data_IF_044031716123
#
_entry.id   IF_044031716123
#
_cell.length_a   1.000
_cell.length_b   1.000
_cell.length_c   1.000
_cell.angle_alpha   90.00
_cell.angle_beta   90.00
_cell.angle_gamma   90.00
#
_symmetry.space_group_name_H-M   'P 1'
#
loop_
_entity.id
_entity.type
_entity.pdbx_description
1 polymer ?
#
# COMPACT_ATOMS: atom_id res chain seq x y z
N UNK A 1 18.90 -20.82 7.98
CA UNK A 1 19.80 -20.46 6.55
C UNK A 1 19.10 -19.67 5.54
N UNK A 2 19.03 -18.39 5.43
CA UNK A 2 17.87 -18.29 4.12
C UNK A 2 19.18 -18.08 3.03
N UNK A 3 18.58 -19.40 2.16
CA UNK A 3 19.28 -19.20 0.93
C UNK A 3 19.21 -17.41 -0.07
N UNK A 4 20.29 -17.39 -0.70
CA UNK A 4 20.28 -16.05 -1.29
C UNK A 4 19.17 -15.75 -2.05
N UNK A 5 18.86 -14.29 -1.77
CA UNK A 5 17.67 -14.41 -2.56
C UNK A 5 17.88 -14.73 -4.20
N UNK A 6 16.98 -15.70 -5.16
CA UNK A 6 17.28 -15.67 -6.45
C UNK A 6 17.11 -14.11 -6.83
N UNK A 7 18.11 -13.77 -7.65
CA UNK A 7 18.12 -12.60 -8.53
C UNK A 7 17.23 -13.23 -10.09
N UNK A 8 16.08 -12.40 -10.20
CA UNK A 8 15.53 -12.59 -11.50
C UNK A 8 16.49 -11.43 -12.17
N UNK A 9 16.81 -11.23 -13.50
CA UNK A 9 17.02 -10.53 -14.38
C UNK A 9 15.47 -9.93 -14.80
N UNK A 10 16.18 -8.15 -14.92
CA UNK A 10 14.74 -7.16 -14.62
C UNK A 10 13.82 -7.96 -16.42
N UNK A 11 13.09 -7.41 -16.78
CA UNK A 11 12.18 -7.95 -17.94
C UNK A 11 12.39 -6.52 -18.79
N UNK A 12 13.06 -6.85 -19.81
CA UNK A 12 13.12 -5.43 -21.11
C UNK A 12 13.14 -6.04 -22.37
N UNK A 13 11.78 -6.16 -22.88
CA UNK A 13 11.26 -6.51 -23.78
C UNK A 13 10.00 -5.44 -24.71
N UNK A 14 10.32 -4.57 -25.12
CA UNK A 14 9.59 -3.08 -25.66
C UNK A 14 8.85 -3.97 -26.60
N UNK A 15 8.73 -4.69 -27.61
CA UNK A 15 7.43 -5.06 -28.53
C UNK A 15 6.53 -6.39 -27.69
N UNK A 16 6.69 -6.30 -26.27
CA UNK A 16 6.01 -7.39 -25.75
C UNK A 16 4.27 -7.11 -26.00
N UNK A 17 3.70 -8.28 -25.85
CA UNK A 17 2.20 -7.34 -25.34
C UNK A 17 2.05 -7.07 -23.98
N UNK A 18 1.02 -6.37 -23.55
CA UNK A 18 1.00 -5.58 -22.34
C UNK A 18 -0.35 -6.66 -21.39
N UNK A 19 0.03 -7.21 -20.53
CA UNK A 19 -1.46 -7.70 -19.39
C UNK A 19 -2.50 -6.35 -19.45
N UNK A 20 -3.75 -7.40 -19.96
CA UNK A 20 -4.41 -6.34 -19.88
C UNK A 20 -5.15 -6.91 -18.82
N UNK A 21 -5.26 -5.82 -17.46
CA UNK A 21 -6.10 -6.06 -16.16
C UNK A 21 -7.52 -6.54 -16.16
N UNK A 22 -8.48 -6.22 -16.73
CA UNK A 22 -9.61 -6.28 -17.42
C UNK A 22 -9.98 -8.05 -18.02
N UNK A 23 -8.47 -8.23 -18.24
CA UNK A 23 -8.88 -9.65 -18.79
C UNK A 23 -8.55 -10.74 -17.86
N UNK A 24 -8.19 -10.35 -16.54
CA UNK A 24 -8.10 -11.06 -15.17
C UNK A 24 -9.13 -11.68 -14.71
N UNK A 25 -9.30 -13.01 -14.55
CA UNK A 25 -10.41 -13.79 -14.12
C UNK A 25 -9.86 -14.43 -13.42
N UNK A 26 -10.35 -14.15 -12.09
CA UNK A 26 -9.34 -15.26 -10.51
C UNK A 26 -10.47 -16.54 -10.58
N UNK A 27 -9.69 -17.52 -11.23
CA UNK A 27 -10.56 -19.13 -10.47
C UNK A 27 -9.89 -19.50 -9.18
N UNK A 28 -9.18 -18.71 -8.36
CA UNK A 28 -8.88 -19.49 -6.89
C UNK A 28 -10.00 -18.65 -5.98
N UNK A 29 -9.85 -19.17 -4.86
CA UNK A 29 -10.25 -18.34 -3.78
C UNK A 29 -8.88 -18.03 -2.76
N UNK A 30 -8.96 -17.33 -2.18
CA UNK A 30 -7.73 -17.02 -0.99
C UNK A 30 -8.36 -17.99 0.20
N UNK A 31 -7.30 -18.85 0.34
CA UNK A 31 -7.16 -19.43 1.96
C UNK A 31 -7.37 -18.75 3.34
N UNK A 32 -8.42 -18.87 4.18
CA UNK A 32 -8.62 -18.14 5.18
C UNK A 32 -7.59 -18.82 6.05
N UNK A 33 -6.62 -17.69 6.76
CA UNK A 33 -5.30 -17.73 7.20
C UNK A 33 -5.52 -17.14 9.17
N UNK A 34 -6.85 -17.22 9.21
CA UNK A 34 -6.99 -17.46 10.67
C UNK A 34 -6.57 -17.95 11.67
N UNK A 35 -6.54 -19.35 11.24
CA UNK A 35 -6.09 -20.33 12.61
C UNK A 35 -4.13 -20.30 12.16
N UNK A 36 -3.67 -19.58 11.37
CA UNK A 36 -2.14 -19.15 11.43
C UNK A 36 -2.02 -17.97 12.43
N UNK A 37 -2.92 -17.63 13.13
CA UNK A 37 -2.57 -16.32 13.70
C UNK A 37 -1.89 -16.15 15.01
N UNK A 38 -1.76 -17.48 15.59
CA UNK A 38 -0.68 -17.94 16.84
C UNK A 38 0.59 -18.45 17.20
N UNK A 39 0.34 -19.26 15.27
CA UNK A 39 1.64 -19.74 14.52
C UNK A 39 2.48 -18.46 13.87
N UNK A 40 3.21 -17.59 14.24
CA UNK A 40 4.10 -16.99 13.68
C UNK A 40 5.10 -17.77 12.60
N UNK A 41 5.46 -18.71 12.61
CA UNK A 41 6.25 -19.32 11.96
C UNK A 41 5.57 -20.38 10.40
N UNK A 42 4.02 -20.76 11.02
CA UNK A 42 3.55 -21.45 9.99
C UNK A 42 2.60 -19.77 9.34
N UNK A 43 2.28 -19.16 10.02
CA UNK A 43 2.02 -17.60 8.90
C UNK A 43 3.00 -16.94 7.91
N UNK A 44 4.21 -17.02 8.58
CA UNK A 44 5.13 -16.81 7.26
C UNK A 44 5.11 -17.51 6.32
N UNK A 45 5.40 -18.70 6.80
CA UNK A 45 5.64 -19.73 6.31
C UNK A 45 4.61 -19.91 4.78
N UNK A 46 3.41 -19.64 5.18
CA UNK A 46 2.12 -19.40 4.19
C UNK A 46 2.50 -17.76 3.39
N UNK A 47 2.72 -16.92 3.97
CA UNK A 47 3.08 -15.73 3.34
C UNK A 47 4.31 -15.68 2.12
N UNK A 48 5.56 -16.26 2.51
CA UNK A 48 6.50 -16.48 1.74
C UNK A 48 6.44 -17.32 0.80
N UNK A 49 4.92 -18.34 1.11
CA UNK A 49 5.08 -19.49 0.15
C UNK A 49 3.95 -18.90 -1.16
N UNK A 50 2.85 -18.02 -0.61
CA UNK A 50 1.65 -17.80 -1.51
C UNK A 50 1.25 -16.18 -1.70
N UNK A 51 2.38 -15.37 -1.30
CA UNK A 51 2.34 -14.02 -1.65
C UNK A 51 0.98 -13.34 -0.97
N UNK A 52 0.53 -14.01 0.05
CA UNK A 52 -0.31 -12.94 0.75
C UNK A 52 -0.75 -13.40 2.15
N UNK A 53 -1.44 -13.31 2.66
CA UNK A 53 -2.49 -13.31 3.78
C UNK A 53 -3.65 -13.09 3.93
N UNK A 54 -4.92 -13.72 4.48
CA UNK A 54 -6.46 -13.31 4.18
C UNK A 54 -6.76 -13.87 5.09
N UNK A 55 -7.59 -12.78 5.87
CA UNK A 55 -8.33 -12.92 7.16
C UNK A 55 -9.71 -12.46 7.11
N UNK A 56 -10.28 -13.54 7.81
CA UNK A 56 -11.83 -13.15 8.11
C UNK A 56 -12.14 -12.47 8.85
N UNK A 57 -12.65 -11.49 9.64
CA UNK A 57 -13.33 -10.69 10.64
C UNK A 57 -12.54 -10.41 11.74
N UNK A 58 -11.39 -10.68 11.04
CA UNK A 58 -9.90 -10.08 11.83
C UNK A 58 -10.17 -8.74 12.63
N UNK A 59 -10.23 -7.74 12.49
CA UNK A 59 -10.67 -6.25 12.65
C UNK A 59 -11.49 -6.50 13.68
N UNK A 60 -10.83 -4.85 14.87
CA UNK A 60 -12.30 -4.92 15.60
C UNK A 60 -12.95 -4.09 14.76
N UNK A 61 -14.72 -4.59 14.80
CA UNK A 61 -15.37 -3.91 14.51
C UNK A 61 -16.05 -2.53 14.19
N UNK A 62 -15.87 -2.77 15.75
CA UNK A 62 -16.11 -0.73 15.83
C UNK A 62 -15.00 0.13 15.33
N UNK A 63 -14.21 -0.34 15.71
CA UNK A 63 -12.62 0.43 14.37
C UNK A 63 -13.03 0.61 12.95
N UNK A 64 -14.16 -0.56 12.49
CA UNK A 64 -13.80 -1.02 11.20
C UNK A 64 -15.14 0.21 11.22
N UNK A 65 -16.16 -0.13 11.50
CA UNK A 65 -17.27 0.86 11.62
C UNK A 65 -16.90 2.60 11.45
N UNK A 66 -16.16 3.11 12.39
CA UNK A 66 -15.79 4.19 12.69
C UNK A 66 -14.92 5.28 11.19
N UNK A 67 -14.04 3.60 10.83
CA UNK A 67 -13.78 4.21 8.99
C UNK A 67 -14.21 4.10 8.28
N UNK A 68 -14.94 3.62 8.08
CA UNK A 68 -16.23 3.85 7.52
C UNK A 68 -16.91 4.73 7.39
N UNK A 69 -17.94 5.07 8.92
CA UNK A 69 -18.53 6.32 8.74
C UNK A 69 -17.97 7.24 8.14
N UNK A 70 -16.29 7.51 8.55
CA UNK A 70 -15.46 8.91 8.64
C UNK A 70 -15.17 8.48 6.72
N UNK A 71 -15.31 7.42 5.98
CA UNK A 71 -14.76 7.73 4.47
C UNK A 71 -16.16 7.69 3.52
N UNK A 72 -17.65 7.22 4.11
CA UNK A 72 -18.71 7.57 3.72
C UNK A 72 -19.13 8.73 3.92
N UNK A 73 -18.49 9.56 5.24
CA UNK A 73 -18.67 11.30 5.29
C UNK A 73 -17.66 12.23 4.31
N UNK A 74 -16.70 11.76 4.20
CA UNK A 74 -15.77 12.45 2.94
C UNK A 74 -16.69 12.30 1.48
N UNK A 75 -16.85 11.08 0.90
CA UNK A 75 -17.66 10.89 0.02
C UNK A 75 -18.84 11.90 -0.36
N UNK A 76 -19.53 11.66 0.79
CA UNK A 76 -21.00 13.00 1.17
C UNK A 76 -20.60 14.38 0.98
N UNK A 77 -20.33 14.49 2.23
CA UNK A 77 -19.97 16.09 2.42
C UNK A 77 -18.81 16.42 1.22
N UNK A 78 -18.13 16.14 1.11
CA UNK A 78 -16.35 16.69 0.12
C UNK A 78 -17.07 16.24 -1.62
N UNK A 79 -17.32 15.01 -1.92
CA UNK A 79 -17.44 14.43 -3.32
C UNK A 79 -18.97 14.58 -3.72
N UNK A 80 -20.10 14.23 -2.58
CA UNK A 80 -21.39 14.02 -2.59
C UNK A 80 -21.58 12.71 -4.37
N UNK A 81 -20.59 12.01 -3.57
CA UNK A 81 -20.48 10.27 -4.34
C UNK A 81 -21.37 9.31 -3.86
N UNK A 82 -22.02 9.91 -2.71
CA UNK A 82 -23.12 9.43 -1.89
C UNK A 82 -24.50 9.54 -0.77
N UNK A 83 -25.20 9.84 -0.74
CA UNK A 83 -26.09 10.36 -0.23
C UNK A 83 -26.05 10.45 1.38
N UNK A 84 -26.09 11.89 1.95
CA UNK A 84 -25.63 11.88 3.37
C UNK A 84 -26.50 10.94 4.23
N UNK A 85 -25.73 10.09 5.03
CA UNK A 85 -25.92 9.30 5.80
C UNK A 85 -26.44 8.02 5.11
N UNK A 86 -26.45 7.50 3.96
CA UNK A 86 -26.64 6.24 3.42
C UNK A 86 -25.35 5.40 3.89
N UNK A 87 -25.36 4.73 4.49
CA UNK A 87 -24.19 3.41 5.00
C UNK A 87 -24.20 2.43 3.96
N UNK A 88 -25.08 2.44 3.24
CA UNK A 88 -24.79 0.95 1.72
C UNK A 88 -23.74 1.81 0.87
N UNK A 89 -23.39 3.27 0.51
CA UNK A 89 -22.81 3.48 -0.52
C UNK A 89 -23.13 3.53 -1.61
N UNK A 90 -24.25 3.74 -1.47
CA UNK A 90 -25.06 3.91 -3.11
C UNK A 90 -24.64 5.40 -3.50
N UNK A 91 -23.84 4.78 -5.24
CA UNK A 91 -23.25 5.87 -5.79
C UNK A 91 -24.61 6.74 -6.45
N UNK A 92 -24.28 8.21 -6.55
CA UNK A 92 -25.22 9.12 -7.10
C UNK A 92 -25.62 9.25 -8.63
N UNK A 93 -24.24 8.36 -9.13
CA UNK A 93 -23.73 9.09 -10.70
C UNK A 93 -22.85 10.01 -10.71
N UNK A 94 -22.92 10.79 -9.30
CA UNK A 94 -21.72 11.67 -9.88
C UNK A 94 -20.12 11.51 -9.92
N UNK A 95 -19.59 12.37 -11.06
CA UNK A 95 -18.07 11.73 -11.50
C UNK A 95 -17.12 11.82 -10.56
N UNK A 96 -16.36 10.86 -10.23
CA UNK A 96 -14.90 10.59 -8.91
C UNK A 96 -13.96 11.65 -9.41
N UNK A 97 -13.29 12.31 -8.47
CA UNK A 97 -12.49 13.52 -8.77
C UNK A 97 -11.29 12.29 -8.60
N UNK A 98 -10.39 12.13 -9.69
CA UNK A 98 -8.91 11.75 -10.31
C UNK A 98 -8.10 12.03 -9.16
N UNK A 99 -7.07 11.34 -8.45
CA UNK A 99 -6.23 11.62 -7.74
C UNK A 99 -6.44 11.93 -6.37
N UNK A 100 -7.88 11.43 -6.28
CA UNK A 100 -8.22 11.74 -4.63
C UNK A 100 -8.05 11.76 -3.60
N UNK A 101 -6.76 9.93 -4.12
CA UNK A 101 -6.61 9.01 -2.98
C UNK A 101 -5.74 9.22 -1.89
N UNK A 102 -5.25 10.31 -1.56
CA UNK A 102 -4.55 11.27 -0.95
C UNK A 102 -4.71 12.60 0.02
N UNK A 103 -6.09 12.74 -0.67
CA UNK A 103 -6.33 14.12 -0.11
C UNK A 103 -6.71 14.57 0.96
N UNK A 104 -6.01 15.34 2.14
CA UNK A 104 -6.22 15.73 3.59
C UNK A 104 -7.30 15.48 4.02
N UNK A 105 -8.48 15.48 3.32
CA UNK A 105 -10.12 15.17 3.74
C UNK A 105 -10.22 14.33 4.67
N UNK A 106 -8.86 13.29 4.06
CA UNK A 106 -9.18 11.69 4.63
C UNK A 106 -7.91 11.38 5.73
N UNK A 107 -7.28 12.34 6.43
CA UNK A 107 -6.64 12.69 7.52
C UNK A 107 -6.78 11.76 8.41
N UNK A 108 -5.90 11.19 8.60
CA UNK A 108 -6.35 10.16 10.39
C UNK A 108 -6.91 9.07 10.33
N UNK A 109 -7.61 9.04 9.18
CA UNK A 109 -8.63 7.49 9.08
C UNK A 109 -8.21 6.39 9.66
N UNK A 110 -7.25 6.30 8.53
CA UNK A 110 -6.30 4.82 8.31
C UNK A 110 -5.75 5.14 10.01
N UNK A 111 -5.15 5.87 10.39
CA UNK A 111 -4.48 5.84 11.55
C UNK A 111 -4.64 5.40 12.80
N UNK A 112 -6.29 5.66 12.73
CA UNK A 112 -7.19 5.32 14.38
C UNK A 112 -7.73 4.18 14.24
N UNK A 113 -7.65 3.66 12.71
CA UNK A 113 -8.17 1.90 12.93
C UNK A 113 -6.61 1.12 13.17
N UNK A 114 -5.67 1.35 12.52
CA UNK A 114 -4.73 0.65 12.28
C UNK A 114 -4.42 0.76 13.61
N UNK A 115 -4.33 1.83 14.39
CA UNK A 115 -3.76 2.02 15.98
C UNK A 115 -4.33 1.22 16.93
N UNK A 116 -6.29 1.29 16.62
CA UNK A 116 -6.80 0.43 17.61
C UNK A 116 -6.04 -0.85 18.42
N UNK A 117 -6.46 -0.75 19.58
CA UNK A 117 -5.52 -1.46 20.41
C UNK A 117 -5.37 -3.37 20.06
N UNK A 118 -6.70 -3.56 19.70
CA UNK A 118 -7.15 -5.12 19.15
C UNK A 118 -6.20 -5.26 17.72
N UNK A 119 -6.20 -4.33 16.58
CA UNK A 119 -5.79 -3.85 15.43
C UNK A 119 -4.59 -4.33 15.68
N UNK A 120 -3.39 -3.95 16.26
CA UNK A 120 -2.31 -3.77 17.07
C UNK A 120 -1.63 -5.04 17.16
N UNK A 121 -2.93 -5.60 18.33
CA UNK A 121 -2.18 -6.94 18.10
C UNK A 121 -2.64 -8.06 17.19
N UNK A 122 -3.44 -8.16 16.59
CA UNK A 122 -3.22 -8.71 15.66
C UNK A 122 -2.31 -8.36 14.90
N UNK A 123 -1.96 -6.88 14.24
CA UNK A 123 -0.43 -6.45 13.40
C UNK A 123 0.67 -7.46 14.18
N UNK A 124 0.97 -6.88 15.57
CA UNK A 124 1.86 -7.85 15.97
C UNK A 124 2.11 -9.34 16.16
N UNK A 125 0.76 -10.09 16.14
CA UNK A 125 1.20 -11.32 15.48
C UNK A 125 1.20 -11.59 14.09
N UNK A 126 0.89 -10.79 12.96
CA UNK A 126 1.16 -10.95 11.94
C UNK A 126 3.36 -10.40 11.29
N UNK A 127 3.29 -9.11 11.78
CA UNK A 127 4.42 -9.28 12.17
C UNK A 127 6.02 -9.81 13.11
N UNK A 128 4.88 -10.58 13.99
CA UNK A 128 6.24 -11.03 14.81
C UNK A 128 6.73 -10.25 15.76
N UNK A 129 6.08 -8.77 15.74
CA UNK A 129 6.77 -7.90 17.27
C UNK A 129 5.78 -6.53 16.78
N UNK A 130 5.90 -5.56 17.84
CA UNK A 130 5.42 -4.45 17.67
C UNK A 130 4.98 -3.32 15.76
N UNK A 131 3.89 -3.36 15.71
CA UNK A 131 3.54 -3.01 14.82
C UNK A 131 4.16 -1.46 14.57
N UNK A 132 4.51 -0.88 13.53
CA UNK A 132 4.67 0.97 13.15
C UNK A 132 4.06 1.03 11.72
N UNK A 133 2.92 2.17 11.73
CA UNK A 133 2.86 2.44 10.64
C UNK A 133 3.50 3.17 9.47
N UNK A 134 3.99 2.15 7.86
CA UNK A 134 4.28 3.26 7.26
C UNK A 134 3.45 4.56 6.76
N UNK A 135 4.21 5.45 7.02
CA UNK A 135 3.02 6.67 6.68
C UNK A 135 2.99 6.89 5.13
N UNK A 136 2.36 6.20 4.12
CA UNK A 136 1.32 5.63 3.01
C UNK A 136 0.54 4.91 2.91
N UNK A 137 -0.31 5.91 2.85
CA UNK A 137 -2.24 5.87 2.52
C UNK A 137 -2.30 5.95 1.04
N UNK A 138 -3.39 4.84 0.63
CA UNK A 138 -4.61 5.14 -0.23
C UNK A 138 -5.72 4.61 -0.25
N UNK A 139 -6.33 6.08 -0.11
CA UNK A 139 -7.86 5.81 0.21
C UNK A 139 -8.67 5.54 -1.05
N UNK A 140 -9.64 4.78 -1.13
CA UNK A 140 -10.15 4.83 -2.46
C UNK A 140 -11.88 4.41 -1.92
N UNK A 141 -12.50 5.30 -3.22
CA UNK A 141 -13.84 5.29 -3.13
C UNK A 141 -14.33 5.04 -4.78
N UNK A 142 -13.79 4.16 -4.92
CA UNK A 142 -13.99 3.65 -6.66
C UNK A 142 -15.80 3.55 -7.08
N UNK A 143 -16.43 4.35 -7.67
CA UNK A 143 -17.44 4.31 -8.42
C UNK A 143 -17.55 2.85 -9.51
N UNK A 144 -19.16 2.44 -9.72
CA UNK A 144 -19.15 1.90 -11.07
C UNK A 144 -18.83 2.43 -12.30
N UNK A 145 -17.96 0.99 -12.96
CA UNK A 145 -17.23 1.45 -14.11
C UNK A 145 -15.97 2.57 -13.73
N UNK A 146 -15.23 2.82 -12.63
CA UNK A 146 -14.53 3.81 -12.34
C UNK A 146 -13.15 3.26 -12.43
N UNK A 147 -12.11 3.51 -11.87
CA UNK A 147 -10.69 3.67 -12.38
C UNK A 147 -10.01 2.06 -12.11
N UNK A 148 -9.79 1.35 -12.22
CA UNK A 148 -9.17 0.06 -12.22
C UNK A 148 -7.66 -0.03 -12.32
N UNK A 149 -7.04 -0.56 -10.96
CA UNK A 149 -5.46 -0.48 -10.29
C UNK A 149 -5.18 -1.38 -11.63
N UNK A 150 -4.03 -0.96 -12.00
CA UNK A 150 -3.79 -1.78 -12.97
C UNK A 150 -2.71 -2.94 -12.23
N UNK A 151 -2.49 -4.44 -13.22
CA UNK A 151 -1.47 -5.30 -12.71
C UNK A 151 -0.19 -4.70 -12.29
N UNK A 152 0.13 -5.16 -10.73
CA UNK A 152 1.45 -4.38 -10.65
C UNK A 152 2.09 -5.29 -9.04
N UNK A 153 3.09 -4.82 -8.79
CA UNK A 153 3.56 -5.43 -7.76
C UNK A 153 3.97 -3.95 -6.66
N UNK A 154 3.71 -3.91 -5.27
CA UNK A 154 3.93 -2.71 -4.67
C UNK A 154 5.33 -2.29 -4.38
N UNK A 155 6.29 -3.33 -4.20
CA UNK A 155 7.94 -3.26 -3.85
C UNK A 155 8.25 -2.43 -5.20
N UNK A 156 7.89 -2.81 -6.19
CA UNK A 156 8.55 -2.15 -7.30
C UNK A 156 8.61 -0.79 -7.47
N UNK A 157 7.46 -0.02 -6.92
CA UNK A 157 7.35 1.39 -6.67
C UNK A 157 7.78 1.81 -5.85
N UNK A 158 7.94 0.73 -4.49
CA UNK A 158 8.79 1.22 -3.09
C UNK A 158 10.07 1.22 -3.26
N UNK A 159 10.76 1.57 -3.81
CA UNK A 159 12.40 1.10 -4.16
C UNK A 159 12.93 1.59 -2.53
N UNK A 160 13.22 0.92 -1.51
CA UNK A 160 14.32 1.05 -0.11
C UNK A 160 13.41 1.03 0.74
N UNK A 161 11.89 0.17 0.54
CA UNK A 161 11.52 0.06 1.76
C UNK A 161 11.28 -1.28 1.69
N UNK A 162 11.46 -2.04 2.95
CA UNK A 162 12.01 -2.64 3.35
C UNK A 162 11.35 -3.50 4.19
N UNK A 163 10.83 -5.18 4.40
CA UNK A 163 10.21 -5.31 5.86
C UNK A 163 9.00 -4.96 6.07
N UNK A 164 8.26 -4.31 5.18
CA UNK A 164 6.65 -3.89 5.50
C UNK A 164 5.53 -4.63 4.64
N UNK A 165 4.70 -4.83 5.53
CA UNK A 165 3.47 -5.56 5.23
C UNK A 165 2.22 -4.57 4.28
N UNK A 166 2.05 -4.92 3.44
CA UNK A 166 1.04 -4.06 2.84
C UNK A 166 -0.43 -4.32 3.28
N UNK A 167 -1.24 -3.78 3.56
CA UNK A 167 -2.50 -3.94 4.12
C UNK A 167 -3.75 -3.47 3.26
N UNK A 168 -4.51 -3.72 2.78
CA UNK A 168 -5.79 -3.66 1.66
C UNK A 168 -7.30 -4.25 2.95
N UNK A 169 -7.82 -3.40 2.40
CA UNK A 169 -9.08 -3.15 3.90
C UNK A 169 -10.18 -3.07 2.96
N UNK A 170 -11.24 -3.81 3.29
CA UNK A 170 -12.67 -3.52 2.92
C UNK A 170 -12.88 -2.77 4.01
N UNK A 171 -14.01 -2.00 3.78
CA UNK A 171 -15.14 -1.31 4.69
C UNK A 171 -16.10 -0.99 4.73
N UNK A 172 -16.34 -1.44 3.34
CA UNK A 172 -18.46 -1.97 2.99
C UNK A 172 -18.43 -3.25 2.18
N UNK A 173 -19.17 -3.81 2.53
CA UNK A 173 -19.64 -5.22 1.29
C UNK A 173 -18.67 -5.18 0.04
N UNK A 174 -17.91 -5.86 -0.02
CA UNK A 174 -17.07 -6.46 -1.45
C UNK A 174 -17.64 -7.42 -1.93
N UNK A 175 -18.39 -7.82 -2.27
CA UNK A 175 -19.20 -9.20 -3.35
C UNK A 175 -18.15 -8.59 -4.59
N UNK A 176 -18.40 -10.10 -5.70
CA UNK A 176 -17.62 -9.77 -7.10
C UNK A 176 -18.23 -8.53 -8.09
N UNK A 177 -19.00 -8.38 -8.22
CA UNK A 177 -19.76 -7.11 -8.80
C UNK A 177 -19.03 -5.53 -8.13
N UNK A 178 -18.60 -5.41 -6.91
CA UNK A 178 -18.05 -4.57 -6.64
C UNK A 178 -16.93 -4.35 -6.52
N UNK A 179 -15.98 -5.36 -7.06
CA UNK A 179 -14.76 -5.76 -7.27
C UNK A 179 -14.13 -6.35 -6.20
N UNK A 180 -12.68 -6.11 -5.82
CA UNK A 180 -12.04 -6.31 -4.48
C UNK A 180 -10.79 -6.23 -5.31
N UNK A 181 -9.80 -6.82 -4.35
CA UNK A 181 -8.00 -7.38 -4.97
C UNK A 181 -8.38 -8.35 -5.17
N UNK A 182 -7.26 -9.03 -6.54
CA UNK A 182 -7.01 -10.22 -6.72
C UNK A 182 -5.50 -9.81 -6.84
N UNK A 183 -5.21 -11.58 -6.29
CA UNK A 183 -3.65 -12.17 -6.32
C UNK A 183 -2.73 -13.25 -6.97
N UNK A 184 -2.01 -13.13 -7.92
CA UNK A 184 -1.73 -13.76 -8.65
C UNK A 184 -0.94 -15.01 -7.58
N UNK A 185 -1.44 -15.91 -7.00
CA UNK A 185 -0.57 -17.02 -5.81
C UNK A 185 -0.07 -17.40 -6.22
N UNK A 186 1.19 -17.18 -5.45
CA UNK A 186 2.55 -17.84 -5.74
C UNK A 186 3.85 -17.44 -6.95
N UNK A 187 3.19 -15.97 -7.15
CA UNK A 187 4.27 -15.19 -8.46
C UNK A 187 5.23 -14.86 -7.61
N UNK A 188 4.92 -14.64 -6.18
CA UNK A 188 6.02 -13.64 -5.57
C UNK A 188 7.53 -14.06 -5.74
N UNK A 189 7.49 -15.30 -5.81
CA UNK A 189 9.45 -16.23 -5.89
C UNK A 189 9.96 -15.76 -6.87
N UNK A 190 9.34 -14.93 -8.37
CA UNK A 190 9.73 -14.57 -9.49
C UNK A 190 10.20 -12.98 -9.46
N UNK A 191 10.48 -12.18 -8.71
CA UNK A 191 11.10 -11.14 -8.68
C UNK A 191 9.76 -10.34 -9.36
N UNK A 192 10.65 -9.50 -9.81
CA UNK A 192 9.83 -8.26 -10.55
C UNK A 192 9.50 -8.72 -12.04
N UNK A 193 8.34 -8.13 -12.29
CA UNK A 193 7.57 -8.93 -13.55
C UNK A 193 7.28 -7.52 -14.42
N UNK A 194 7.57 -6.20 -14.12
CA UNK A 194 7.51 -5.18 -14.51
C UNK A 194 8.28 -5.08 -15.61
N UNK A 195 8.11 -4.51 -17.05
CA UNK A 195 8.60 -4.27 -18.07
C UNK A 195 9.31 -3.16 -18.36
N UNK A 196 10.93 -2.85 -18.14
CA UNK A 196 11.30 -1.71 -18.27
C UNK A 196 11.92 -1.60 -19.20
N UNK A 197 11.88 -2.26 -20.50
CA UNK A 197 11.52 -1.63 -22.20
C UNK A 197 10.93 -1.28 -21.97
N UNK A 198 9.34 -1.06 -21.28
CA UNK A 198 8.38 0.20 -21.57
C UNK A 198 8.57 0.95 -20.81
N UNK A 199 8.09 2.09 -20.90
CA UNK A 199 8.32 3.28 -20.49
C UNK A 199 7.05 3.89 -19.79
N UNK A 200 6.92 4.67 -18.77
CA UNK A 200 5.45 4.93 -18.08
C UNK A 200 5.27 4.39 -17.08
N UNK A 201 4.09 3.37 -16.90
CA UNK A 201 3.78 2.98 -15.94
C UNK A 201 4.73 1.06 -15.79
N UNK A 202 5.30 0.69 -16.46
CA UNK A 202 5.99 -0.55 -16.55
C UNK A 202 5.46 -1.51 -16.51
N UNK A 203 4.34 -1.42 -17.50
CA UNK A 203 3.51 -2.21 -17.55
C UNK A 203 3.89 -3.96 -17.89
N UNK A 204 2.97 -4.74 -16.85
CA UNK A 204 3.41 -6.59 -16.94
C UNK A 204 2.93 -6.97 -18.12
N UNK A 205 3.87 -7.45 -19.23
CA UNK A 205 3.54 -8.20 -19.70
C UNK A 205 2.82 -9.56 -19.75
N UNK A 206 2.06 -9.89 -20.90
CA UNK A 206 0.79 -10.82 -21.15
C UNK A 206 1.26 -12.68 -20.54
N UNK A 207 2.45 -12.59 -20.77
CA UNK A 207 3.23 -13.85 -20.77
C UNK A 207 3.92 -14.48 -19.35
N UNK A 208 3.93 -13.30 -18.68
CA UNK A 208 5.08 -14.12 -17.25
C UNK A 208 4.48 -14.58 -16.05
N UNK A 209 3.01 -14.25 -16.28
CA UNK A 209 2.28 -14.83 -14.55
C UNK A 209 1.02 -15.39 -15.29
N UNK A 210 1.78 -16.65 -14.50
CA UNK A 210 0.37 -18.17 -14.76
C UNK A 210 -1.19 -17.59 -14.37
N UNK A 211 -2.05 -17.86 -15.53
CA UNK A 211 -3.19 -17.32 -15.73
C UNK A 211 -4.36 -17.95 -14.78
N UNK A 212 -3.82 -19.12 -14.39
CA UNK A 212 -4.70 -20.01 -13.53
C UNK A 212 -4.33 -19.92 -11.86
N UNK A 213 -3.03 -18.84 -11.63
CA UNK A 213 -2.84 -18.45 -10.14
C UNK A 213 -3.74 -16.89 -9.91
N UNK A 214 -4.82 -16.35 -10.41
CA UNK A 214 -5.38 -15.45 -9.60
C UNK A 214 -6.29 -15.85 -8.65
N UNK A 215 -6.30 -15.53 -7.48
CA UNK A 215 -7.18 -15.89 -6.53
C UNK A 215 -8.13 -14.57 -5.94
N UNK A 216 -9.42 -14.47 -5.53
CA UNK A 216 -9.73 -13.34 -5.19
C UNK A 216 -11.09 -14.12 -4.46
N UNK A 217 -12.03 -13.18 -3.40
CA UNK A 217 -13.25 -13.79 -2.60
C UNK A 217 -13.78 -12.37 -2.35
N UNK A 218 -15.08 -12.86 -1.94
CA UNK A 218 -15.90 -11.81 -1.55
C UNK A 218 -15.45 -11.39 -0.51
N UNK A 219 -15.55 -9.80 -0.19
CA UNK A 219 -14.98 -9.44 1.17
C UNK A 219 -16.15 -8.90 1.82
N UNK A 220 -16.02 -9.02 3.31
CA UNK A 220 -16.55 -8.25 3.84
C UNK A 220 -15.83 -7.28 5.02
N UNK A 221 -16.47 -6.03 5.66
CA UNK A 221 -15.76 -5.21 6.44
C UNK A 221 -15.60 -6.16 7.91
N UNK A 222 -14.24 -5.96 8.12
CA UNK A 222 -13.44 -6.75 9.46
C UNK A 222 -12.59 -7.86 8.64
N UNK A 223 -12.42 -8.03 7.63
CA UNK A 223 -11.38 -9.04 7.02
C UNK A 223 -10.39 -7.79 6.90
N UNK A 224 -8.91 -8.50 6.47
CA UNK A 224 -7.75 -8.16 6.10
C UNK A 224 -7.09 -8.96 5.27
N UNK A 225 -6.45 -8.26 4.00
CA UNK A 225 -5.87 -8.92 3.26
C UNK A 225 -4.54 -7.73 3.17
N UNK A 226 -3.46 -9.05 4.00
CA UNK A 226 -1.92 -8.82 3.96
C UNK A 226 -1.14 -9.06 2.58
N UNK A 227 -0.71 -7.59 1.41
CA UNK A 227 0.11 -8.35 0.16
C UNK A 227 1.72 -8.73 0.17
N UNK A 228 2.03 -9.52 -0.37
CA UNK A 228 3.41 -9.61 -0.48
C UNK A 228 3.89 -8.37 -1.79
N UNK A 229 5.26 -7.41 -1.14
CA UNK A 229 5.34 -6.77 -2.11
C UNK A 229 5.63 -6.75 -3.52
N UNK A 230 6.76 -8.59 -3.58
CA UNK A 230 6.36 -8.88 -4.89
C UNK A 230 5.44 -9.68 -5.67
N UNK A 231 3.92 -9.71 -4.98
CA UNK A 231 2.64 -10.47 -5.28
C UNK A 231 2.21 -9.47 -6.60
N UNK A 232 2.14 -10.18 -7.56
CA UNK A 232 1.30 -9.59 -9.37
C UNK A 232 -0.27 -9.05 -8.44
N UNK A 233 -0.73 -8.33 -8.15
CA UNK A 233 -2.32 -7.74 -8.20
C UNK A 233 -2.71 -6.73 -8.09
N UNK A 234 -4.29 -6.87 -8.88
CA UNK A 234 -4.59 -5.73 -9.39
C UNK A 234 -6.22 -5.78 -8.20
N UNK A 235 -6.99 -4.44 -8.65
CA UNK A 235 -8.06 -3.87 -8.28
C UNK A 235 -9.11 -4.62 -9.45
N UNK A 236 -10.38 -5.03 -9.16
CA UNK A 236 -11.19 -5.98 -10.04
C UNK A 236 -11.97 -4.74 -10.77
N UNK A 237 -12.65 -5.03 -11.92
CA UNK A 237 -13.90 -4.01 -12.23
C UNK A 237 -14.73 -3.82 -11.28
N UNK A 238 -15.73 -2.45 -10.79
CA UNK A 238 -16.68 -2.36 -10.27
C UNK A 238 -18.07 -2.42 -11.31
N UNK A 239 -18.83 -3.17 -11.08
CA UNK A 239 -19.52 -3.54 -12.33
C UNK A 239 -21.09 -3.22 -11.54
N UNK A 240 -21.25 -3.15 -10.33
CA UNK A 240 -22.39 -2.99 -9.32
C UNK A 240 -22.94 -1.55 -9.35
N UNK A 241 -23.74 -0.73 -8.33
CA UNK A 241 -24.27 0.18 -8.13
C UNK A 241 -23.75 0.96 -6.89
N UNK A 242 -22.41 0.26 -6.35
CA UNK A 242 -22.35 1.18 -4.93
C UNK A 242 -20.73 1.67 -4.91
N UNK A 243 -20.37 2.54 -4.41
CA UNK A 243 -18.93 2.73 -4.77
C UNK A 243 -17.89 1.33 -3.45
N UNK A 244 -16.98 1.14 -4.30
CA UNK A 244 -15.97 -0.22 -4.14
C UNK A 244 -15.40 1.09 -2.31
N UNK A 245 -15.53 0.75 -1.35
CA UNK A 245 -14.82 1.66 -0.06
C UNK A 245 -13.82 0.83 0.73
N UNK A 246 -12.34 1.47 0.21
CA UNK A 246 -11.32 0.90 0.44
C UNK A 246 -10.06 1.29 0.97
N UNK A 247 -9.09 0.93 1.61
CA UNK A 247 -8.08 2.30 1.84
C UNK A 247 -6.98 0.67 1.68
N UNK A 248 -5.82 1.33 1.52
CA UNK A 248 -4.65 0.53 1.70
C UNK A 248 -3.62 1.04 2.49
N UNK A 249 -2.79 0.57 2.81
CA UNK A 249 -2.03 1.13 3.68
C UNK A 249 -0.61 0.15 4.18
N UNK A 250 0.47 0.11 5.01
CA UNK A 250 1.41 -0.78 5.29
C UNK A 250 1.80 -0.26 6.33
N UNK A 251 2.09 -1.48 7.17
CA UNK A 251 3.06 -2.14 8.36
C UNK A 251 4.44 -2.49 8.50
N UNK A 252 4.97 -2.16 9.31
CA UNK A 252 6.66 -2.49 9.51
C UNK A 252 7.00 -3.20 11.02
N UNK A 253 8.04 -3.59 11.15
CA UNK A 253 8.50 -3.52 12.49
C UNK A 253 8.89 -1.97 13.44
N UNK A 254 8.30 -1.99 14.49
CA UNK A 254 7.92 -0.56 15.46
C UNK A 254 9.72 -0.52 16.24
N UNK A 255 10.42 -1.46 16.30
CA UNK A 255 11.81 -1.68 16.41
C UNK A 255 12.62 -1.23 15.33
N UNK A 256 12.53 -1.42 14.47
CA UNK A 256 13.38 -1.08 12.82
C UNK A 256 12.63 -0.26 12.14
N UNK A 257 12.04 0.51 12.54
CA UNK A 257 10.94 1.65 11.54
C UNK A 257 11.86 2.13 10.18
N UNK A 258 12.32 1.25 9.00
CA UNK A 258 12.45 1.80 7.87
C UNK A 258 12.09 3.14 7.02
N UNK A 259 10.84 3.21 7.21
CA UNK A 259 10.33 3.83 6.55
C UNK A 259 9.28 5.37 7.53
N UNK A 260 9.41 6.25 7.69
CA UNK A 260 8.75 7.16 8.62
C UNK A 260 8.62 8.35 8.18
N UNK A 261 7.48 9.34 8.94
CA UNK A 261 7.14 10.48 8.78
C UNK A 261 8.21 11.40 9.86
N UNK A 262 8.80 12.42 9.15
CA UNK A 262 9.68 13.42 10.05
C UNK A 262 9.94 14.49 9.41
N UNK A 263 9.92 15.98 10.34
CA UNK A 263 10.24 17.47 10.16
C UNK A 263 11.79 17.38 10.11
N UNK A 264 12.36 18.14 9.26
CA UNK A 264 13.56 18.62 8.78
C UNK A 264 13.98 19.54 9.93
N UNK A 265 14.99 18.94 10.72
CA UNK A 265 15.66 20.09 11.48
C UNK A 265 16.77 20.66 10.44
N UNK A 266 17.75 20.13 9.75
CA UNK A 266 19.06 20.91 9.56
C UNK A 266 19.52 19.75 8.63
N UNK A 267 19.77 20.64 7.69
CA UNK A 267 20.69 19.91 6.12
C UNK A 267 22.08 20.38 6.29
N UNK A 268 22.50 19.85 5.29
CA UNK A 268 23.76 19.87 4.88
C UNK A 268 23.95 19.11 3.44
N UNK A 269 25.27 19.69 2.41
CA UNK A 269 25.33 19.16 1.34
C UNK A 269 25.61 17.56 1.03
N UNK A 270 25.60 16.87 1.86
CA UNK A 270 25.72 15.40 1.77
C UNK A 270 24.49 14.44 3.45
N UNK A 271 23.90 15.78 4.31
CA UNK A 271 23.32 14.61 5.63
C UNK A 271 22.10 15.65 5.70
N UNK A 272 21.25 15.12 6.45
CA UNK A 272 19.84 15.39 6.76
C UNK A 272 19.43 15.20 8.10
N UNK A 273 19.26 15.98 9.17
CA UNK A 273 19.04 15.86 10.33
C UNK A 273 17.29 16.05 10.65
N UNK A 274 16.56 15.37 11.07
CA UNK A 274 14.84 14.99 11.11
C UNK A 274 14.35 14.48 12.71
N UNK A 275 13.59 14.83 13.16
CA UNK A 275 12.95 15.12 14.08
C UNK A 275 11.30 14.37 13.77
N UNK A 276 11.25 13.10 13.93
CA UNK A 276 10.06 11.96 13.58
C UNK A 276 9.31 12.06 15.16
N UNK A 277 7.78 12.27 15.57
CA UNK A 277 6.48 11.83 16.24
C UNK A 277 6.85 10.31 17.01
N UNK A 278 7.24 9.48 15.80
CA UNK A 278 7.20 8.20 16.48
C UNK A 278 8.98 8.12 17.20
N UNK A 279 8.81 8.06 18.70
CA UNK A 279 9.73 7.98 19.82
C UNK A 279 10.86 6.98 19.44
N UNK A 280 10.09 5.77 18.84
CA UNK A 280 11.16 4.13 18.34
C UNK A 280 12.30 4.88 16.96
N UNK A 281 12.14 5.97 16.40
CA UNK A 281 12.80 7.35 15.71
C UNK A 281 13.47 8.17 16.11
N UNK A 282 12.93 9.07 16.80
CA UNK A 282 13.44 9.86 17.40
C UNK A 282 13.84 11.39 16.83
N UNK A 283 14.87 11.43 16.83
CA UNK A 283 15.78 12.73 16.14
C UNK A 283 17.11 11.95 15.30
N UNK A 284 16.99 12.09 14.11
CA UNK A 284 18.29 11.26 13.28
C UNK A 284 18.57 11.82 12.29
N UNK A 285 20.20 11.48 12.16
CA UNK A 285 20.85 12.35 10.60
C UNK A 285 21.04 11.00 9.91
N UNK A 286 21.01 11.53 8.78
CA UNK A 286 21.00 10.29 7.84
C UNK A 286 21.84 11.11 6.27
N UNK A 287 22.87 10.10 5.87
CA UNK A 287 23.81 10.75 4.70
C UNK A 287 22.60 10.75 3.52
N UNK A 288 22.74 11.96 2.73
CA UNK A 288 22.32 11.84 1.42
C UNK A 288 23.10 11.46 0.28
N UNK A 289 23.03 11.18 -1.04
CA UNK A 289 24.14 10.39 -1.61
C UNK A 289 23.64 10.61 -3.28
N UNK A 290 24.09 10.71 -4.15
CA UNK A 290 23.31 10.90 -5.44
C UNK A 290 22.38 9.67 -5.91
N UNK A 291 22.11 8.21 -5.00
CA UNK A 291 21.50 7.30 -4.95
C UNK A 291 20.21 7.55 -4.53
N UNK A 292 20.27 8.27 -3.54
CA UNK A 292 19.18 9.01 -2.96
C UNK A 292 17.45 9.27 -4.07
N UNK A 293 16.44 8.59 -3.36
CA UNK A 293 15.40 9.51 -4.45
C UNK A 293 15.34 10.51 -3.64
N UNK A 294 15.02 11.88 -4.08
CA UNK A 294 14.66 12.99 -3.89
C UNK A 294 13.60 13.60 -4.60
N UNK A 295 12.59 13.59 -3.52
CA UNK A 295 10.97 14.64 -4.16
C UNK A 295 10.56 15.20 -3.13
N UNK A 296 11.28 16.51 -2.40
CA UNK A 296 10.90 16.89 -1.61
C UNK A 296 9.59 17.89 -1.66
N UNK A 297 9.77 18.81 -3.22
CA UNK A 297 8.56 19.42 -3.51
C UNK A 297 7.46 19.48 -4.30
N UNK A 298 7.78 18.41 -5.18
CA UNK A 298 6.58 18.35 -5.85
C UNK A 298 6.03 17.03 -6.32
N UNK A 299 5.16 16.25 -6.08
CA UNK A 299 5.14 15.01 -6.32
C UNK A 299 5.17 14.16 -7.60
N UNK A 300 5.51 15.05 -8.78
CA UNK A 300 5.18 14.74 -10.31
C UNK A 300 7.54 14.72 -11.08
N UNK A 301 8.26 15.32 -9.98
CA UNK A 301 9.28 15.52 -10.21
C UNK A 301 10.31 15.40 -9.18
N UNK A 302 11.17 14.56 -9.42
CA UNK A 302 12.47 14.33 -8.73
C UNK A 302 13.50 15.14 -8.92
N UNK A 303 13.99 15.48 -7.98
CA UNK A 303 15.48 16.64 -7.40
C UNK A 303 16.55 15.80 -8.13
N UNK A 304 17.57 16.27 -8.14
CA UNK A 304 19.26 16.25 -8.52
C UNK A 304 19.47 16.34 -7.02
N UNK A 305 20.46 15.43 -6.88
CA UNK A 305 21.29 15.20 -5.71
C UNK A 305 22.06 16.65 -5.19
N UNK A 306 22.76 16.98 -6.21
CA UNK A 306 23.22 18.37 -6.10
C UNK A 306 22.22 19.53 -5.77
N UNK A 307 21.15 19.52 -5.70
CA UNK A 307 20.12 20.74 -5.62
C UNK A 307 19.29 20.58 -4.20
N UNK A 308 19.71 18.78 -3.67
CA UNK A 308 19.42 18.49 -2.69
C UNK A 308 19.31 19.53 -1.58
N UNK A 309 20.32 20.27 -0.68
CA UNK A 309 20.37 21.23 -0.02
C UNK A 309 20.07 22.61 -0.23
N UNK A 310 19.87 23.01 -1.15
CA UNK A 310 19.02 24.16 -1.62
C UNK A 310 17.49 24.18 -1.61
N UNK A 311 17.50 23.03 -1.95
CA UNK A 311 15.32 22.57 -2.04
C UNK A 311 15.13 21.99 -0.84
N UNK A 312 15.69 21.49 0.37
CA UNK A 312 15.41 20.75 1.30
C UNK A 312 15.40 22.24 2.42
N UNK A 313 14.62 22.03 3.59
CA UNK A 313 14.59 23.38 4.25
C UNK A 313 14.06 23.11 6.09
N UNK A 314 14.78 23.42 6.77
CA UNK A 314 13.91 23.24 8.23
C UNK A 314 12.46 23.15 8.05
N UNK A 315 11.87 22.89 8.58
CA UNK A 315 10.34 22.71 8.95
C UNK A 315 9.87 22.07 8.22
N UNK A 316 10.53 21.27 6.84
CA UNK A 316 9.54 20.57 5.71
C UNK A 316 9.25 19.14 6.48
N UNK A 317 7.77 18.42 6.31
CA UNK A 317 7.43 16.95 6.62
C UNK A 317 7.93 16.32 5.34
N UNK A 318 9.06 15.34 5.43
CA UNK A 318 8.45 14.58 4.63
C UNK A 318 8.77 13.04 5.03
N UNK A 319 8.62 11.88 3.93
CA UNK A 319 8.40 10.76 4.31
C UNK A 319 9.31 10.28 3.86
N UNK A 320 10.51 9.59 4.67
CA UNK A 320 12.08 9.26 4.88
C UNK A 320 11.56 7.62 4.52
N UNK A 321 12.32 7.25 3.91
CA UNK A 321 12.65 5.93 4.12
C UNK A 321 14.51 5.87 4.25
N UNK A 322 15.21 5.24 5.42
CA UNK A 322 16.08 4.80 5.78
C UNK A 322 16.55 3.16 5.39
N UNK A 323 18.51 3.41 4.80
CA UNK A 323 19.21 1.74 4.61
C UNK A 323 19.89 2.14 5.55
N UNK A 324 19.90 1.42 6.78
CA UNK A 324 21.37 2.30 7.67
C UNK A 324 20.96 3.58 8.34
N UNK A 325 21.82 4.17 8.32
CA UNK A 325 22.11 5.68 8.37
C UNK A 325 22.22 6.75 7.53
N UNK A 326 22.25 5.79 6.03
CA UNK A 326 21.58 6.55 4.81
C UNK A 326 20.46 6.80 3.93
N UNK A 327 19.73 7.57 4.05
CA UNK A 327 18.11 8.10 3.18
C UNK A 327 18.24 7.65 1.96
N UNK A 328 17.70 6.12 1.81
CA UNK A 328 17.20 6.14 0.29
C UNK A 328 15.94 6.87 -0.03
N UNK A 329 15.13 7.24 0.54
CA UNK A 329 14.53 8.24 -0.41
C UNK A 329 13.38 8.96 0.87
N UNK A 330 13.42 10.26 0.20
CA UNK A 330 13.32 11.73 0.90
C UNK A 330 12.13 12.43 -0.04
N UNK A 331 10.72 11.91 0.50
CA UNK A 331 9.44 12.38 -0.34
C UNK A 331 8.27 13.33 0.55
N UNK A 332 8.24 14.25 -0.04
CA UNK A 332 7.08 15.01 0.81
C UNK A 332 6.15 14.12 1.31
N UNK A 333 5.78 14.45 2.70
CA UNK A 333 4.98 13.39 3.02
C UNK A 333 3.36 13.83 2.88
N UNK A 334 2.09 12.50 2.62
CA UNK A 334 1.24 13.02 2.56
C UNK A 334 0.98 13.28 4.07
N UNK A 335 0.70 14.20 3.79
CA UNK A 335 -0.06 15.38 4.96
C UNK A 335 -1.14 14.28 6.01
N UNK A 336 -0.17 13.56 7.49
CA UNK A 336 -1.40 12.46 8.07
C UNK A 336 -2.58 13.40 8.44
#
# INVERSE_FOLDING_TARGET
MNAPPKIFPPIDRPDATNLDTLSIDPKRKFEVCNDLLDDHDALEAFYEKNGYLFFRNVLDPDSVKEAREAMLAVAADEFGLVEKGDETAKWTGKAYPPGSEEKPCFSGISKRLVSYPRNQEVLAKILGEEPSMVPIVQYRLYPPNGPVTMVHQDGFYSPGIHDYKPLWIPLTPCPREVGGLTIAVGQNHKGYFHNLGKGGNFPIPDDVIDPDSWATVDFEPGDLLVVHPYSPHAGLPNTSDRLRVTFDTRVQSARNPTTFAATVNSVTSDSITLTSEDENVGTVTLSVDPSTYIRVRDPGQKEKFEEFADVTKPGMDLCVVREGDRAAMLRMGSRP
#
